data_IF_745501964378
#
_entry.id   IF_745501964378
#
_cell.length_a   1.000
_cell.length_b   1.000
_cell.length_c   1.000
_cell.angle_alpha   90.00
_cell.angle_beta   90.00
_cell.angle_gamma   90.00
#
_symmetry.space_group_name_H-M   'P 1'
#
loop_
_entity.id
_entity.type
_entity.pdbx_description
1 polymer ?
#
# COMPACT_ATOMS: atom_id res chain seq x y z
N UNK A 1 1.96 -5.37 4.32
CA UNK A 1 3.15 -5.83 3.82
C UNK A 1 2.90 -5.82 2.04
N UNK A 2 4.18 -5.90 1.15
CA UNK A 2 3.99 -5.63 -0.36
C UNK A 2 3.08 -7.12 -0.52
N UNK A 3 2.50 -6.63 -1.61
CA UNK A 3 1.70 -7.54 -2.58
C UNK A 3 2.89 -9.32 -2.76
N UNK A 4 3.69 -8.51 -3.31
CA UNK A 4 4.59 -9.35 -3.93
C UNK A 4 5.81 -10.53 -2.64
N UNK A 5 6.00 -9.80 -1.40
CA UNK A 5 6.37 -10.48 -0.13
C UNK A 5 5.21 -11.24 0.16
N UNK A 6 4.30 -11.30 0.13
CA UNK A 6 3.09 -11.69 0.30
C UNK A 6 3.19 -12.83 -0.30
N UNK A 7 3.70 -13.48 -1.70
CA UNK A 7 3.17 -14.34 -2.47
C UNK A 7 4.36 -14.79 -2.69
N UNK A 8 5.52 -14.76 -1.57
CA UNK A 8 6.72 -15.26 -1.55
C UNK A 8 7.95 -15.31 -2.21
N UNK A 9 7.47 -13.70 -3.01
CA UNK A 9 8.89 -13.63 -4.06
C UNK A 9 9.92 -12.81 -2.84
N UNK A 10 11.02 -12.57 -3.57
CA UNK A 10 11.95 -11.92 -3.00
C UNK A 10 11.81 -10.33 -2.59
N UNK A 11 12.36 -9.86 -1.23
CA UNK A 11 11.90 -8.54 -0.89
C UNK A 11 12.81 -7.94 -1.77
N UNK A 12 12.05 -6.81 -2.15
CA UNK A 12 13.22 -5.56 -3.62
C UNK A 12 12.63 -4.02 -2.48
N UNK A 13 13.57 -3.09 -3.17
CA UNK A 13 13.81 -1.90 -2.72
C UNK A 13 12.06 -1.22 -3.18
N UNK A 14 11.36 -2.10 -3.81
CA UNK A 14 10.17 -1.72 -4.40
C UNK A 14 8.95 -2.18 -3.21
N UNK A 15 9.30 -3.11 -2.34
CA UNK A 15 8.60 -3.40 -1.52
C UNK A 15 8.65 -2.68 0.09
N UNK A 16 9.65 -1.54 0.25
CA UNK A 16 9.82 -0.24 1.12
C UNK A 16 9.22 0.43 0.60
N UNK A 17 8.90 0.83 -0.98
CA UNK A 17 8.58 2.39 -1.81
C UNK A 17 7.07 1.80 -1.45
N UNK A 18 6.34 0.66 -1.25
CA UNK A 18 4.93 -0.24 -0.87
C UNK A 18 4.58 -0.21 0.54
N UNK A 19 5.69 -0.10 1.32
CA UNK A 19 5.01 -0.18 2.79
C UNK A 19 5.30 1.86 3.14
N UNK A 20 6.09 2.04 2.90
CA UNK A 20 6.08 4.05 2.80
C UNK A 20 4.88 4.37 2.40
N UNK A 21 3.93 3.99 1.40
CA UNK A 21 3.17 4.50 1.11
C UNK A 21 1.62 4.06 1.95
N UNK A 22 1.95 2.96 2.52
CA UNK A 22 1.12 2.79 3.46
C UNK A 22 1.25 3.29 5.19
N UNK A 23 2.40 4.02 5.15
CA UNK A 23 2.82 4.89 6.70
C UNK A 23 2.16 6.62 6.05
N UNK A 24 2.68 6.46 4.92
CA UNK A 24 1.44 8.23 4.06
C UNK A 24 -0.03 7.96 4.36
N UNK A 25 -0.62 7.23 4.01
CA UNK A 25 -2.02 6.73 4.21
C UNK A 25 -2.53 6.62 5.70
N UNK A 26 -1.59 6.19 6.70
CA UNK A 26 -1.87 6.28 8.21
C UNK A 26 -1.67 7.96 8.58
N UNK A 27 -0.65 8.58 8.21
CA UNK A 27 -0.78 9.65 8.58
C UNK A 27 -2.14 10.54 8.29
N UNK A 28 -2.80 10.59 7.17
CA UNK A 28 -4.31 10.82 6.08
C UNK A 28 -5.10 11.04 6.74
N UNK A 29 -4.80 9.21 7.61
CA UNK A 29 -6.27 8.60 8.22
C UNK A 29 -5.92 8.75 9.65
N UNK A 30 -4.82 8.81 10.66
CA UNK A 30 -4.58 8.84 11.70
C UNK A 30 -4.68 7.23 12.54
N UNK A 31 -4.86 6.60 11.79
CA UNK A 31 -5.32 4.83 11.83
C UNK A 31 -4.32 3.80 11.33
N UNK A 32 -4.22 2.74 11.65
CA UNK A 32 -3.46 1.79 10.68
C UNK A 32 -4.22 1.56 10.01
N UNK A 33 -3.59 0.98 8.55
CA UNK A 33 -4.77 0.68 6.83
C UNK A 33 -4.93 -0.94 7.56
N UNK A 34 -6.45 -0.97 6.76
CA UNK A 34 -6.63 -2.00 7.51
C UNK A 34 -7.53 -2.25 8.85
N UNK A 35 -7.25 -1.20 9.84
CA UNK A 35 -7.75 -1.34 10.86
C UNK A 35 -9.21 -1.95 11.18
N UNK A 36 -9.99 -2.31 10.14
CA UNK A 36 -11.09 -3.18 10.51
C UNK A 36 -10.98 -4.08 10.23
N UNK A 37 -9.82 -5.08 10.11
CA UNK A 37 -10.00 -6.62 9.34
C UNK A 37 -8.88 -6.96 10.57
N UNK A 38 -9.36 -8.16 10.63
CA UNK A 38 -7.68 -8.84 10.90
C UNK A 38 -6.68 -9.32 10.18
N UNK A 39 -5.62 -9.23 10.55
CA UNK A 39 -4.83 -9.45 10.00
C UNK A 39 -3.65 -10.74 9.16
N UNK A 40 -4.94 -11.75 8.68
CA UNK A 40 -4.44 -12.76 8.10
C UNK A 40 -4.43 -13.20 6.83
N UNK A 41 -4.13 -14.32 6.75
CA UNK A 41 -4.40 -15.16 4.94
C UNK A 41 -5.24 -14.41 3.72
N UNK A 42 -6.86 -14.15 4.45
CA UNK A 42 -7.63 -13.59 3.87
C UNK A 42 -6.98 -11.91 3.22
N UNK A 43 -7.13 -11.17 4.52
CA UNK A 43 -6.93 -9.71 3.82
C UNK A 43 -5.70 -9.81 3.10
N UNK A 44 -4.45 -10.50 3.40
CA UNK A 44 -3.32 -10.93 2.46
C UNK A 44 -3.73 -11.25 0.83
N UNK A 45 -4.64 -12.25 0.87
CA UNK A 45 -4.96 -12.74 -0.38
C UNK A 45 -5.82 -11.32 -0.70
N UNK A 46 -5.99 -10.75 -0.48
CA UNK A 46 -7.16 -9.12 -0.68
C UNK A 46 -5.51 -8.40 -1.54
N UNK A 47 -5.16 -8.35 -0.33
CA UNK A 47 -3.94 -7.22 -1.08
C UNK A 47 -3.67 -7.39 -2.23
N UNK A 48 -2.85 -8.93 -2.15
CA UNK A 48 -2.33 -9.80 -3.56
C UNK A 48 -3.29 -9.27 -4.80
N UNK A 49 -4.66 -9.38 -4.41
CA UNK A 49 -5.60 -8.91 -5.80
C UNK A 49 -5.98 -7.57 -6.18
N UNK A 50 -5.05 -6.38 -5.11
CA UNK A 50 -5.28 -5.21 -5.76
C UNK A 50 -6.79 -4.51 -4.39
N UNK A 51 -6.59 -4.93 -3.41
CA UNK A 51 -6.75 -4.39 -2.50
C UNK A 51 -6.39 -2.82 -1.76
N UNK A 52 -6.68 -1.71 -1.85
CA UNK A 52 -6.03 -0.96 -0.75
C UNK A 52 -6.78 0.02 -0.38
N UNK A 53 -6.28 0.26 0.86
CA UNK A 53 -7.29 1.10 1.62
C UNK A 53 -7.66 2.69 0.84
N UNK A 54 -8.88 2.81 1.02
CA UNK A 54 -9.46 4.39 0.92
C UNK A 54 -9.12 5.41 0.75
N UNK A 55 -8.27 5.86 0.01
CA UNK A 55 -8.01 7.63 0.44
C UNK A 55 -9.16 8.56 1.20
N UNK A 56 -8.85 9.02 2.30
CA UNK A 56 -9.31 10.03 3.24
C UNK A 56 -10.07 10.90 1.95
N UNK A 57 -11.25 11.84 2.67
CA UNK A 57 -12.02 13.08 2.38
C UNK A 57 -10.78 14.08 2.69
N UNK A 58 -10.93 14.98 1.41
CA UNK A 58 -9.42 16.05 1.91
C UNK A 58 -8.22 16.13 1.67
N UNK A 59 -7.87 14.55 1.48
CA UNK A 59 -6.22 14.62 1.47
C UNK A 59 -5.79 15.34 0.10
N UNK A 60 -4.45 16.16 0.00
CA UNK A 60 -4.60 16.73 -1.17
C UNK A 60 -4.00 15.83 -2.30
N UNK A 61 -4.71 16.20 -3.56
CA UNK A 61 -4.62 15.33 -5.01
C UNK A 61 -3.19 15.26 -4.76
N UNK A 62 -1.94 16.08 -5.12
CA UNK A 62 -1.14 15.79 -4.98
C UNK A 62 -0.57 14.91 -4.18
N UNK A 63 -0.72 14.37 -2.66
CA UNK A 63 0.08 13.72 -2.13
C UNK A 63 -0.85 12.34 -2.23
N UNK A 64 -2.34 12.21 -2.68
CA UNK A 64 -3.15 11.20 -2.99
C UNK A 64 -2.41 10.21 -4.28
N UNK A 65 -1.82 11.09 -5.38
CA UNK A 65 -1.30 10.43 -6.74
C UNK A 65 0.16 10.32 -5.87
N UNK A 66 0.92 10.76 -5.26
CA UNK A 66 1.77 10.32 -5.13
C UNK A 66 1.62 8.95 -4.66
N UNK A 67 0.67 8.88 -3.37
CA UNK A 67 0.46 7.82 -2.39
C UNK A 67 0.29 6.38 -3.55
N UNK A 68 -0.60 6.84 -4.58
CA UNK A 68 -1.33 5.92 -5.71
C UNK A 68 0.18 5.46 -6.65
N UNK A 69 1.35 6.36 -6.80
CA UNK A 69 2.30 5.62 -7.57
C UNK A 69 2.82 4.52 -6.73
N UNK A 70 3.02 5.09 -5.12
CA UNK A 70 3.98 4.42 -4.42
C UNK A 70 3.14 2.84 -4.01
N UNK A 71 2.07 2.73 -3.72
CA UNK A 71 1.29 1.09 -3.92
C UNK A 71 0.79 0.61 -5.22
N UNK A 72 1.57 1.28 -6.13
CA UNK A 72 1.21 0.51 -7.71
C UNK A 72 1.53 -0.82 -7.58
N UNK A 73 0.65 -1.53 -8.20
CA UNK A 73 0.77 -3.21 -8.28
C UNK A 73 2.29 -3.39 -9.08
N UNK A 74 2.32 -3.03 -10.43
CA UNK A 74 3.75 -3.21 -10.50
C UNK A 74 4.57 -2.25 -10.00
N UNK A 75 5.74 -3.62 -9.68
CA UNK A 75 6.92 -3.03 -8.73
C UNK A 75 7.78 -2.01 -9.34
N UNK A 76 8.30 -2.33 -10.76
CA UNK A 76 8.95 -1.80 -12.03
C UNK A 76 7.95 0.17 -12.16
N UNK A 77 7.01 0.92 -12.16
CA UNK A 77 5.75 1.64 -11.91
C UNK A 77 6.53 2.25 -10.26
N UNK A 78 6.36 1.70 -9.22
CA UNK A 78 7.03 2.10 -8.01
C UNK A 78 8.05 3.07 -7.71
N UNK A 79 9.16 2.24 -9.17
CA UNK A 79 10.53 3.09 -8.88
C UNK A 79 10.86 4.57 -9.03
N UNK A 80 9.44 4.85 -9.46
CA UNK A 80 10.12 6.52 -9.98
C UNK A 80 8.39 7.32 -8.52
N UNK A 81 8.01 6.68 -7.35
CA UNK A 81 8.07 7.48 -6.52
C UNK A 81 9.18 8.02 -5.93
#
# INVERSE_FOLDING_TARGET
MAPEVLRGNPYTPASDIYSFSMIMWEFTSGVPPFNNRAHDLQLSLSICKGERPKIIENTPQCYADLMKKCWNENPLKKAIC
#
